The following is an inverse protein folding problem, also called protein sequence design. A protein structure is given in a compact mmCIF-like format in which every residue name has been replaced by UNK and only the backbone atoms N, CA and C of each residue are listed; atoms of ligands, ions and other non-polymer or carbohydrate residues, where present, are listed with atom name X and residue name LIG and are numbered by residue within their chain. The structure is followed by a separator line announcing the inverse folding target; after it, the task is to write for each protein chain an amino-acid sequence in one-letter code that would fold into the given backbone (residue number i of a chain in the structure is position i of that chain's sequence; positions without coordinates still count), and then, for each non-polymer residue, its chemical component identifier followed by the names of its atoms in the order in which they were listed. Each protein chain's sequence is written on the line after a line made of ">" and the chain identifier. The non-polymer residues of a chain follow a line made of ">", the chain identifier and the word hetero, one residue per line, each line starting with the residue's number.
data_IF_228613135681
#
_entry.id   IF_228613135681
#
_cell.length_a   1.000
_cell.length_b   1.000
_cell.length_c   1.000
_cell.angle_alpha   90.00
_cell.angle_beta   90.00
_cell.angle_gamma   90.00
#
_symmetry.space_group_name_H-M   'P 1'
#
loop_
_entity.id
_entity.type
_entity.pdbx_description
1 polymer ?
#
# COMPACT_ATOMS: atom_id res chain seq x y z
N UNK A 1 67.35 -22.44 -10.05
CA UNK A 1 66.27 -22.50 -11.18
C UNK A 1 65.27 -23.72 -10.66
N UNK A 2 64.19 -23.30 -10.53
CA UNK A 2 62.97 -24.43 -10.75
C UNK A 2 62.16 -24.92 -9.44
N UNK A 3 61.68 -25.15 -9.03
CA UNK A 3 60.75 -25.14 -7.69
C UNK A 3 59.57 -24.60 -7.10
N UNK A 4 59.20 -24.24 -8.38
CA UNK A 4 57.50 -22.95 -8.25
C UNK A 4 57.00 -23.04 -9.08
N UNK A 5 56.43 -24.17 -9.72
CA UNK A 5 55.27 -24.88 -10.60
C UNK A 5 54.47 -25.96 -10.21
N UNK A 6 54.46 -25.78 -9.37
CA UNK A 6 53.11 -26.95 -8.61
C UNK A 6 52.33 -26.88 -7.45
N UNK A 7 51.43 -25.40 -8.12
CA UNK A 7 50.50 -24.75 -6.72
C UNK A 7 49.10 -24.02 -7.90
N UNK A 8 49.44 -23.99 -8.91
CA UNK A 8 48.45 -23.53 -9.81
C UNK A 8 47.67 -23.85 -10.63
N UNK A 9 47.27 -25.31 -10.28
CA UNK A 9 46.68 -26.47 -10.42
C UNK A 9 44.89 -26.74 -9.54
N UNK A 10 45.01 -26.17 -8.66
CA UNK A 10 43.70 -26.29 -7.38
C UNK A 10 43.27 -25.23 -7.19
N UNK A 11 42.58 -24.48 -7.35
CA UNK A 11 41.71 -23.30 -7.26
C UNK A 11 40.92 -23.17 -8.53
N UNK A 12 40.70 -24.21 -9.49
CA UNK A 12 39.65 -23.56 -10.68
C UNK A 12 38.78 -24.78 -10.57
N UNK A 13 38.75 -25.14 -9.63
CA UNK A 13 37.44 -25.97 -8.91
C UNK A 13 36.66 -25.86 -7.89
N UNK A 14 35.91 -24.56 -7.82
CA UNK A 14 34.89 -24.89 -6.59
C UNK A 14 34.27 -23.36 -6.92
N UNK A 15 34.28 -22.18 -7.68
CA UNK A 15 33.38 -21.35 -8.16
C UNK A 15 31.92 -22.27 -8.78
N UNK A 16 31.36 -22.14 -7.79
CA UNK A 16 30.06 -22.56 -8.16
C UNK A 16 29.03 -21.99 -8.81
N UNK A 17 28.90 -22.94 -10.28
CA UNK A 17 28.53 -22.63 -11.31
C UNK A 17 27.48 -21.87 -10.85
N UNK A 18 26.73 -20.53 -11.49
CA UNK A 18 25.99 -19.91 -11.59
C UNK A 18 24.74 -21.07 -11.76
N UNK A 19 23.83 -21.34 -10.99
CA UNK A 19 22.33 -22.35 -11.78
C UNK A 19 21.81 -20.98 -12.60
N UNK A 20 22.13 -21.89 -14.06
CA UNK A 20 21.61 -21.35 -15.50
C UNK A 20 19.90 -21.35 -14.90
N UNK A 21 19.27 -20.32 -14.36
CA UNK A 21 17.69 -20.54 -14.01
C UNK A 21 17.16 -20.63 -15.49
N UNK A 22 16.67 -22.02 -15.77
CA UNK A 22 16.14 -22.28 -17.33
C UNK A 22 15.41 -21.04 -17.43
N UNK A 23 15.06 -20.92 -18.75
CA UNK A 23 14.09 -19.24 -19.49
C UNK A 23 12.73 -19.60 -19.34
N UNK A 24 12.42 -21.20 -18.77
CA UNK A 24 11.28 -21.52 -18.71
C UNK A 24 10.80 -21.39 -17.05
N UNK A 25 11.78 -21.27 -16.02
CA UNK A 25 11.66 -20.50 -14.48
C UNK A 25 11.56 -19.63 -14.88
N UNK A 26 12.33 -18.40 -15.12
CA UNK A 26 12.65 -17.06 -15.36
C UNK A 26 11.05 -16.90 -15.68
N UNK A 27 10.45 -17.13 -17.09
CA UNK A 27 9.25 -16.99 -17.19
C UNK A 27 7.84 -17.44 -16.65
N UNK A 28 7.48 -18.53 -16.01
CA UNK A 28 6.84 -18.55 -15.10
C UNK A 28 7.47 -17.61 -13.66
N UNK A 29 8.14 -17.34 -13.02
CA UNK A 29 8.37 -16.62 -11.90
C UNK A 29 7.81 -14.90 -12.35
N UNK A 30 8.22 -14.52 -13.54
CA UNK A 30 7.83 -13.30 -14.42
C UNK A 30 6.39 -13.38 -13.85
N UNK A 31 5.66 -14.53 -14.59
CA UNK A 31 4.01 -14.12 -14.76
C UNK A 31 3.58 -14.20 -13.14
N UNK A 32 4.31 -15.08 -12.26
CA UNK A 32 3.48 -15.02 -10.53
C UNK A 32 4.04 -13.77 -10.08
N UNK A 33 5.05 -13.34 -10.45
CA UNK A 33 5.39 -11.44 -10.02
C UNK A 33 4.16 -10.82 -10.73
N UNK A 34 3.95 -10.79 -11.60
CA UNK A 34 2.89 -9.62 -12.11
C UNK A 34 1.41 -10.43 -11.38
N UNK A 35 1.04 -11.22 -11.47
CA UNK A 35 -0.35 -11.44 -10.90
C UNK A 35 -0.24 -11.53 -9.60
N UNK A 36 0.79 -11.28 -8.38
CA UNK A 36 0.31 -10.86 -7.18
C UNK A 36 0.75 -9.39 -6.77
N UNK A 37 1.11 -8.47 -8.53
CA UNK A 37 1.30 -7.17 -8.23
C UNK A 37 -0.15 -6.60 -8.44
N UNK A 38 -0.82 -7.68 -9.40
CA UNK A 38 -2.08 -6.99 -9.92
C UNK A 38 -3.00 -7.22 -8.74
N UNK A 39 -2.89 -8.36 -7.79
CA UNK A 39 -3.95 -8.49 -6.62
C UNK A 39 -3.41 -7.84 -5.53
N UNK A 40 -2.10 -6.86 -5.44
CA UNK A 40 -1.79 -5.68 -4.50
C UNK A 40 -2.30 -4.52 -4.50
N UNK A 41 -2.65 -4.40 -6.10
CA UNK A 41 -3.04 -3.40 -6.83
C UNK A 41 -4.31 -3.31 -6.65
N UNK A 42 -5.29 -4.20 -6.95
CA UNK A 42 -6.39 -4.23 -6.67
C UNK A 42 -7.27 -4.22 -5.35
N UNK A 43 -6.24 -5.31 -4.09
CA UNK A 43 -6.63 -4.46 -2.86
C UNK A 43 -6.92 -3.34 -2.50
N UNK A 44 -5.60 -2.74 -2.88
CA UNK A 44 -5.27 -1.53 -2.36
C UNK A 44 -6.58 -0.72 -3.19
N UNK A 45 -6.61 -0.69 -4.24
CA UNK A 45 -7.82 0.25 -5.04
C UNK A 45 -8.94 -0.13 -4.12
N UNK A 46 -9.81 -1.66 -4.04
CA UNK A 46 -10.79 -1.70 -2.95
C UNK A 46 -10.82 -1.33 -1.76
N UNK A 47 -9.83 -1.25 -0.96
CA UNK A 47 -9.45 -0.33 0.59
C UNK A 47 -9.71 1.33 0.08
N UNK A 48 -8.97 1.75 -0.85
CA UNK A 48 -9.00 3.10 -0.93
C UNK A 48 -10.63 3.61 -1.19
N UNK A 49 -11.35 2.56 -1.99
CA UNK A 49 -12.74 2.74 -2.44
C UNK A 49 -13.80 2.59 -0.97
N UNK A 50 -13.32 1.82 -0.62
CA UNK A 50 -13.87 1.63 0.80
C UNK A 50 -13.88 2.55 1.58
N UNK A 51 -12.50 2.53 2.25
CA UNK A 51 -12.18 3.80 3.26
C UNK A 51 -13.07 5.33 2.59
N UNK A 52 -13.04 5.63 0.94
CA UNK A 52 -13.59 6.42 0.96
C UNK A 52 -15.47 6.77 0.75
N UNK A 53 -15.81 5.61 0.45
CA UNK A 53 -17.22 5.61 0.84
C UNK A 53 -17.40 5.39 2.38
N UNK A 54 -16.92 5.22 3.00
CA UNK A 54 -17.56 5.02 4.89
C UNK A 54 -17.34 6.47 5.38
N UNK A 55 -16.12 7.11 5.07
CA UNK A 55 -15.50 8.64 5.44
C UNK A 55 -16.95 9.41 5.03
N UNK A 56 -17.08 9.15 3.58
CA UNK A 56 -18.20 10.20 2.77
C UNK A 56 -19.81 9.82 3.56
N UNK A 57 -19.94 8.58 3.83
CA UNK A 57 -21.45 8.14 4.21
C UNK A 57 -21.34 8.73 5.81
N UNK A 58 -20.38 8.43 6.38
CA UNK A 58 -20.47 9.21 8.03
C UNK A 58 -20.40 10.75 7.75
N UNK A 59 -19.50 11.29 6.85
CA UNK A 59 -19.88 13.16 6.79
C UNK A 59 -21.03 13.48 6.47
N UNK A 60 -21.72 12.36 5.23
CA UNK A 60 -23.25 13.27 4.88
C UNK A 60 -23.93 12.80 6.26
N UNK A 61 -24.29 11.84 7.37
CA UNK A 61 -25.04 11.88 8.13
C UNK A 61 -24.69 12.75 9.51
N UNK A 62 -23.35 13.25 9.69
CA UNK A 62 -22.80 14.34 10.14
C UNK A 62 -23.28 15.57 10.15
N UNK A 63 -23.49 15.75 8.52
CA UNK A 63 -23.83 17.22 7.70
C UNK A 63 -25.36 17.40 7.99
N UNK A 64 -26.06 16.16 8.10
CA UNK A 64 -27.76 16.40 8.21
C UNK A 64 -27.99 16.21 9.75
N UNK A 65 -27.12 16.00 10.41
CA UNK A 65 -27.38 15.93 12.39
C UNK A 65 -26.87 17.38 12.68
N UNK A 66 -25.63 17.65 12.30
CA UNK A 66 -25.09 18.87 12.31
C UNK A 66 -24.19 19.45 11.17
N UNK A 67 -24.94 20.41 10.72
CA UNK A 67 -24.33 21.25 9.74
C UNK A 67 -23.09 22.01 9.90
N UNK A 68 -23.00 22.89 10.70
CA UNK A 68 -21.97 23.17 11.45
C UNK A 68 -20.50 22.62 11.81
N UNK A 69 -21.19 21.70 12.00
CA UNK A 69 -19.66 20.79 12.61
C UNK A 69 -18.58 21.43 11.92
N UNK A 70 -17.60 21.81 12.89
CA UNK A 70 -15.78 22.13 12.63
C UNK A 70 -15.11 21.14 12.07
N UNK A 71 -14.32 20.97 11.01
CA UNK A 71 -13.20 20.22 10.48
C UNK A 71 -12.95 19.23 11.73
N UNK A 72 -12.39 19.74 12.35
CA UNK A 72 -11.96 19.13 14.00
C UNK A 72 -13.13 17.77 14.57
N UNK A 73 -14.49 18.36 14.67
CA UNK A 73 -15.91 17.66 14.73
C UNK A 73 -15.99 16.27 13.91
N UNK A 74 -15.89 16.87 12.78
CA UNK A 74 -16.14 15.64 11.42
C UNK A 74 -15.00 14.47 11.57
N UNK A 75 -13.56 15.35 11.82
CA UNK A 75 -12.58 14.34 11.61
C UNK A 75 -12.41 13.15 13.46
N UNK A 76 -13.08 13.87 14.39
CA UNK A 76 -13.72 13.32 15.26
C UNK A 76 -14.43 11.97 15.75
N UNK A 77 -15.50 12.79 14.58
CA UNK A 77 -16.95 11.96 14.46
C UNK A 77 -16.69 10.69 13.94
N UNK A 78 -15.95 11.01 12.65
CA UNK A 78 -15.77 9.89 11.55
C UNK A 78 -14.63 8.58 12.31
N UNK A 79 -13.78 9.09 12.70
CA UNK A 79 -12.86 8.36 13.87
C UNK A 79 -13.65 7.85 15.48
N UNK A 80 -14.31 8.47 15.63
CA UNK A 80 -14.98 7.41 16.96
C UNK A 80 -16.12 6.40 16.14
N UNK A 81 -16.48 6.72 14.97
CA UNK A 81 -17.47 5.67 14.22
C UNK A 81 -16.83 4.58 13.74
N UNK A 82 -15.48 4.48 13.40
CA UNK A 82 -14.99 3.51 12.50
C UNK A 82 -14.02 2.70 13.94
N UNK A 83 -14.17 1.57 13.88
CA UNK A 83 -13.37 0.59 14.61
C UNK A 83 -11.69 0.58 14.45
N UNK A 84 -10.89 0.14 15.36
CA UNK A 84 -9.24 0.94 15.02
C UNK A 84 -8.99 -0.47 14.18
N UNK A 85 -9.13 -1.12 14.01
CA UNK A 85 -8.95 -2.46 13.39
C UNK A 85 -8.92 -2.28 11.54
N UNK A 86 -10.44 -1.37 11.12
CA UNK A 86 -10.78 -1.22 10.19
C UNK A 86 -9.98 0.02 9.53
N UNK A 87 -9.81 1.15 10.79
CA UNK A 87 -8.57 2.36 10.22
C UNK A 87 -6.95 1.70 9.48
N UNK A 88 -6.87 0.51 10.59
CA UNK A 88 -5.78 -0.26 10.25
C UNK A 88 -5.54 -0.87 8.66
N UNK A 89 -6.71 -0.92 8.52
CA UNK A 89 -7.06 -1.65 7.14
C UNK A 89 -6.87 -0.92 6.20
N UNK A 90 -7.49 0.71 5.92
CA UNK A 90 -7.25 1.67 5.28
C UNK A 90 -6.05 1.85 5.19
N UNK A 91 -5.45 2.38 6.51
CA UNK A 91 -4.03 3.04 6.43
C UNK A 91 -3.49 2.20 5.72
N UNK A 92 -3.19 0.83 5.84
CA UNK A 92 -2.42 -0.37 4.92
C UNK A 92 -2.60 -0.47 3.68
N UNK A 93 -3.75 0.99 2.62
CA UNK A 93 -3.96 0.37 1.78
C UNK A 93 -3.08 2.51 0.88
N UNK A 94 -2.54 3.05 1.73
CA UNK A 94 -1.97 4.49 1.40
C UNK A 94 -0.80 3.95 1.37
N UNK A 95 -0.48 3.84 0.11
CA UNK A 95 1.03 3.89 -0.76
C UNK A 95 1.07 5.48 -1.47
N UNK A 96 2.29 5.56 -1.75
CA UNK A 96 2.44 7.03 -2.70
C UNK A 96 1.50 7.51 -3.77
N UNK A 97 1.25 8.59 -3.49
CA UNK A 97 -0.04 9.42 -4.08
C UNK A 97 -1.32 8.38 -3.82
N UNK A 98 -1.80 8.28 -2.62
CA UNK A 98 -2.79 7.93 -2.22
C UNK A 98 -3.86 8.94 -2.28
N UNK A 99 -3.55 10.38 -2.01
CA UNK A 99 -4.00 11.64 -1.93
C UNK A 99 -5.15 11.71 -2.92
N UNK A 100 -4.37 11.71 -4.09
CA UNK A 100 -5.26 11.86 -5.62
C UNK A 100 -5.48 10.99 -5.49
N UNK A 101 -5.58 9.87 -5.30
CA UNK A 101 -6.19 8.32 -5.83
C UNK A 101 -7.44 8.11 -5.41
N UNK A 102 -7.32 8.46 -3.99
CA UNK A 102 -8.47 8.43 -3.23
C UNK A 102 -10.01 9.50 -3.71
N UNK A 103 -9.63 10.52 -4.29
CA UNK A 103 -10.45 11.51 -4.88
C UNK A 103 -11.00 11.27 -5.93
N UNK A 104 -11.14 10.09 -6.29
CA UNK A 104 -11.23 9.42 -7.63
C UNK A 104 -13.23 8.44 -6.88
N UNK A 105 -12.79 8.74 -5.71
CA UNK A 105 -14.24 7.95 -4.81
C UNK A 105 -15.10 8.13 -3.76
N UNK A 106 -14.77 10.08 -3.57
CA UNK A 106 -14.95 11.29 -2.61
C UNK A 106 -15.46 11.77 -3.40
N UNK A 107 -16.75 12.58 -3.23
CA UNK A 107 -17.09 13.66 -3.67
C UNK A 107 -16.40 14.95 -3.36
N UNK A 108 -16.26 16.04 -4.35
CA UNK A 108 -15.43 17.01 -3.84
C UNK A 108 -15.71 17.93 -2.88
N UNK A 109 -16.53 17.79 -2.05
CA UNK A 109 -17.26 18.26 -1.11
C UNK A 109 -16.33 17.89 0.08
N UNK A 110 -16.14 16.49 -0.34
CA UNK A 110 -15.16 15.32 0.85
C UNK A 110 -13.74 15.16 1.25
N UNK A 111 -13.19 16.08 -0.20
CA UNK A 111 -12.10 15.72 -0.29
C UNK A 111 -11.15 16.39 0.63
N UNK A 112 -10.80 17.38 1.06
CA UNK A 112 -10.16 18.15 1.85
C UNK A 112 -10.36 16.94 2.94
N UNK A 113 -11.30 17.23 4.09
CA UNK A 113 -11.36 16.53 5.48
C UNK A 113 -11.12 14.93 5.34
N UNK A 114 -11.22 14.24 4.30
CA UNK A 114 -11.33 13.07 3.97
C UNK A 114 -10.10 12.68 4.03
N UNK A 115 -8.94 13.16 3.13
CA UNK A 115 -7.46 13.63 2.79
C UNK A 115 -6.91 13.66 4.68
N UNK A 116 -7.91 14.79 4.80
CA UNK A 116 -7.20 15.21 6.53
C UNK A 116 -7.25 14.07 7.28
N UNK A 117 -8.73 13.13 7.58
CA UNK A 117 -8.68 12.57 8.32
C UNK A 117 -7.73 11.47 8.10
N UNK A 118 -7.59 10.93 7.25
CA UNK A 118 -6.54 9.77 6.85
C UNK A 118 -4.99 9.84 7.14
N UNK A 119 -4.81 11.49 6.82
CA UNK A 119 -3.83 12.01 7.12
C UNK A 119 -3.54 11.86 8.68
N UNK A 120 -4.71 12.12 9.52
CA UNK A 120 -4.34 12.51 10.98
C UNK A 120 -4.17 10.58 11.61
N UNK A 121 -4.84 10.05 10.88
CA UNK A 121 -4.53 8.90 11.62
C UNK A 121 -3.16 7.91 11.06
N UNK A 122 -2.60 8.64 9.74
CA UNK A 122 -1.30 7.93 9.80
C UNK A 122 -0.36 8.56 10.78
N UNK A 123 -0.39 9.69 11.11
CA UNK A 123 0.33 10.17 12.16
C UNK A 123 0.14 10.45 13.85
N UNK A 124 -1.05 10.09 13.84
CA UNK A 124 -1.69 9.64 15.33
C UNK A 124 -0.77 8.47 16.32
N UNK A 125 -0.16 7.94 15.44
CA UNK A 125 1.07 6.56 16.13
C UNK A 125 1.99 7.32 16.30
#
# INVERSE_FOLDING_TARGET
>A
MGAFAMKVKTIEQKIHKPEVFKATDNQVLTKQLLEELHKARNWQQQMLAEAAGELQQLLQQLEQTNPTATEAQQTAFVTAAITPTRREQFLGALQAGWQELIKEFLDNSYHKIGIATLEWWKNAD
#
